data_IF_053958047328
#
_entry.id   IF_053958047328
#
_cell.length_a   1.000
_cell.length_b   1.000
_cell.length_c   1.000
_cell.angle_alpha   90.00
_cell.angle_beta   90.00
_cell.angle_gamma   90.00
#
_symmetry.space_group_name_H-M   'P 1'
#
loop_
_entity.id
_entity.type
_entity.pdbx_description
1 polymer ?
#
# COMPACT_ATOMS: atom_id res chain seq x y z
N UNK A 1 5.34 39.76 29.31
CA UNK A 1 5.73 39.95 27.64
C UNK A 1 6.92 40.14 27.12
N UNK A 2 8.15 40.32 28.52
CA UNK A 2 9.24 39.96 27.97
C UNK A 2 10.16 38.90 27.95
N UNK A 3 9.60 37.95 28.07
CA UNK A 3 9.66 36.21 28.16
C UNK A 3 8.54 35.94 27.05
N UNK A 4 7.58 35.79 26.56
CA UNK A 4 7.12 35.95 25.38
C UNK A 4 8.22 35.93 24.09
N UNK A 5 8.34 37.19 24.39
CA UNK A 5 9.23 37.96 22.82
C UNK A 5 10.74 36.93 22.83
N UNK A 6 11.45 36.76 24.32
CA UNK A 6 12.41 36.07 24.03
C UNK A 6 12.42 34.64 23.24
N UNK A 7 11.36 34.02 23.81
CA UNK A 7 10.90 32.66 23.10
C UNK A 7 10.74 32.62 21.75
N UNK A 8 10.03 33.54 21.44
CA UNK A 8 9.51 33.71 19.73
C UNK A 8 11.18 33.90 19.22
N UNK A 9 11.62 35.08 19.62
CA UNK A 9 13.33 35.14 18.92
C UNK A 9 14.42 34.03 18.95
N UNK A 10 14.02 33.01 20.58
CA UNK A 10 14.89 32.18 20.31
C UNK A 10 14.25 31.02 19.30
N UNK A 11 12.88 30.50 19.35
CA UNK A 11 12.59 30.15 18.38
C UNK A 11 12.93 30.18 16.51
N UNK A 12 12.44 31.62 16.61
CA UNK A 12 13.20 31.95 14.91
C UNK A 12 14.53 31.83 14.76
N UNK A 13 15.28 31.86 15.80
CA UNK A 13 16.75 31.63 15.53
C UNK A 13 17.08 29.97 15.28
N UNK A 14 16.23 29.03 15.92
CA UNK A 14 15.97 27.65 15.43
C UNK A 14 15.59 27.47 14.67
N UNK A 15 14.46 28.21 14.22
CA UNK A 15 14.03 27.68 12.79
C UNK A 15 14.68 28.01 11.85
N UNK A 16 15.19 29.23 11.91
CA UNK A 16 16.86 29.60 10.71
C UNK A 16 17.90 28.89 10.68
N UNK A 17 18.18 28.25 11.78
CA UNK A 17 19.12 27.45 11.79
C UNK A 17 18.88 25.98 10.99
N UNK A 18 17.69 25.53 11.58
CA UNK A 18 17.35 24.48 10.76
C UNK A 18 17.16 24.21 9.45
N UNK A 19 16.44 25.36 8.91
CA UNK A 19 16.02 25.40 7.81
C UNK A 19 17.38 25.54 6.49
N UNK A 20 18.83 26.23 7.21
CA UNK A 20 19.85 26.05 6.99
C UNK A 20 20.74 24.86 6.30
N UNK A 21 20.24 23.71 7.28
CA UNK A 21 20.54 22.30 7.81
C UNK A 21 20.52 21.60 6.57
N UNK A 22 21.82 21.17 5.81
CA UNK A 22 21.58 20.38 4.73
C UNK A 22 20.80 19.24 5.08
N UNK A 23 20.70 18.51 6.28
CA UNK A 23 19.34 17.53 6.17
C UNK A 23 17.87 17.71 5.90
N UNK A 24 17.89 19.40 6.31
CA UNK A 24 16.28 19.36 5.78
C UNK A 24 16.63 20.49 4.70
N UNK A 25 17.65 21.46 4.04
CA UNK A 25 17.52 22.49 3.64
C UNK A 25 17.60 21.43 2.09
N UNK A 26 17.66 20.49 1.87
CA UNK A 26 17.28 19.37 0.70
C UNK A 26 16.18 18.67 -0.05
N UNK A 27 15.10 19.25 1.63
CA UNK A 27 13.83 18.55 1.14
C UNK A 27 12.87 20.58 1.15
N UNK A 28 12.44 20.92 -0.12
CA UNK A 28 11.62 22.09 0.07
C UNK A 28 10.30 21.59 0.86
N UNK A 29 9.47 20.26 0.71
CA UNK A 29 8.34 20.47 1.58
C UNK A 29 8.96 20.26 3.00
N UNK A 30 10.00 20.28 3.53
CA UNK A 30 9.77 19.55 4.80
C UNK A 30 9.85 20.97 5.67
N UNK A 31 10.96 21.46 4.98
CA UNK A 31 11.07 23.31 5.10
C UNK A 31 9.56 23.67 5.32
N UNK A 32 9.11 23.95 4.05
CA UNK A 32 7.74 24.75 4.10
C UNK A 32 7.33 23.83 5.68
N UNK A 33 6.68 22.68 5.56
CA UNK A 33 6.31 22.51 6.77
C UNK A 33 6.24 22.66 8.16
N UNK A 34 8.02 22.40 8.37
CA UNK A 34 8.22 23.10 9.56
C UNK A 34 8.26 24.67 9.32
N UNK A 35 8.19 24.83 8.84
CA UNK A 35 7.67 26.84 8.42
C UNK A 35 6.57 26.93 8.92
N UNK A 36 5.62 26.14 8.41
CA UNK A 36 3.98 26.65 8.44
C UNK A 36 3.37 26.68 9.94
N UNK A 37 4.00 24.72 10.79
CA UNK A 37 3.71 24.61 12.24
C UNK A 37 4.23 25.45 13.30
N UNK A 38 5.26 26.00 12.77
CA UNK A 38 6.21 26.72 13.48
C UNK A 38 5.20 28.42 13.65
N UNK A 39 5.11 29.03 12.82
CA UNK A 39 4.68 30.21 12.62
C UNK A 39 3.26 29.90 13.14
N UNK A 40 2.67 29.61 12.64
CA UNK A 40 1.34 29.03 13.10
C UNK A 40 1.18 28.78 14.65
N UNK A 41 1.97 28.07 15.50
CA UNK A 41 2.43 28.28 17.13
C UNK A 41 2.55 29.29 17.30
N UNK A 42 3.54 30.00 16.68
CA UNK A 42 4.17 31.37 17.48
C UNK A 42 2.60 32.32 17.42
N UNK A 43 1.80 32.07 16.30
CA UNK A 43 1.18 33.12 16.29
C UNK A 43 -0.38 32.80 17.53
N UNK A 44 -0.11 31.58 18.12
CA UNK A 44 -1.44 31.03 19.03
C UNK A 44 -2.60 30.28 17.51
N UNK A 45 -2.01 29.95 16.70
CA UNK A 45 -3.39 29.68 15.96
C UNK A 45 -3.12 28.03 16.26
N UNK A 46 -3.02 27.25 16.97
CA UNK A 46 -2.66 25.78 16.79
C UNK A 46 -3.45 24.60 16.36
N UNK A 47 -5.16 25.58 16.73
CA UNK A 47 -6.31 25.24 15.95
C UNK A 47 -6.15 24.90 14.22
N UNK A 48 -5.72 25.80 13.62
CA UNK A 48 -5.50 25.88 12.53
C UNK A 48 -4.29 24.53 12.17
N UNK A 49 -3.81 23.88 12.81
CA UNK A 49 -2.76 22.54 12.32
C UNK A 49 -3.33 21.73 12.27
N UNK A 50 -3.91 20.98 11.27
CA UNK A 50 -4.90 19.70 11.10
C UNK A 50 -3.93 19.59 9.81
N UNK A 51 -4.14 17.55 9.73
CA UNK A 51 -3.76 17.20 8.87
C UNK A 51 -4.41 17.84 7.30
N UNK A 52 -5.56 18.40 7.00
CA UNK A 52 -6.25 19.11 6.40
C UNK A 52 -5.34 19.96 6.00
N UNK A 53 -5.62 21.07 6.84
CA UNK A 53 -5.16 22.52 6.17
C UNK A 53 -3.53 22.30 5.75
N UNK A 54 -2.53 21.77 6.67
CA UNK A 54 -1.56 21.19 6.16
C UNK A 54 -1.51 20.90 4.82
N UNK A 55 -2.06 19.79 4.31
CA UNK A 55 -2.28 19.05 2.96
C UNK A 55 -2.62 20.07 2.02
N UNK A 56 -3.30 21.18 2.31
CA UNK A 56 -3.83 22.21 1.14
C UNK A 56 -2.97 23.25 1.55
N UNK A 57 -2.42 23.97 2.21
CA UNK A 57 -1.41 24.77 2.66
C UNK A 57 -0.66 24.68 2.19
N UNK A 58 0.25 24.10 2.73
CA UNK A 58 1.75 23.71 2.59
C UNK A 58 2.02 22.54 1.43
N UNK A 59 1.00 21.14 1.06
CA UNK A 59 1.46 19.81 0.19
C UNK A 59 0.46 20.50 -1.21
N UNK A 60 -0.24 21.86 -1.47
CA UNK A 60 -0.96 22.27 -2.30
C UNK A 60 -2.38 20.89 -2.98
N UNK A 61 -2.72 20.12 -1.78
CA UNK A 61 -3.65 19.07 -2.02
C UNK A 61 -4.89 20.25 -2.33
N UNK A 62 -5.40 19.31 -3.41
CA UNK A 62 -6.76 19.67 -3.38
C UNK A 62 -7.86 20.00 -2.36
N UNK A 63 -8.91 20.57 -2.43
CA UNK A 63 -9.76 20.58 -1.10
C UNK A 63 -10.26 19.11 -0.75
N UNK A 64 -10.61 18.63 -1.75
CA UNK A 64 -11.42 17.02 -1.50
C UNK A 64 -10.27 16.29 -1.15
N UNK A 65 -8.95 16.63 -0.35
CA UNK A 65 -7.62 15.80 0.33
C UNK A 65 -8.85 15.15 1.41
N UNK A 66 -8.58 14.17 1.43
CA UNK A 66 -9.23 13.08 2.87
C UNK A 66 -8.18 12.55 3.65
N UNK A 67 -7.64 12.92 4.65
CA UNK A 67 -6.47 12.02 5.30
C UNK A 67 -6.37 10.60 6.07
N UNK A 68 -7.31 10.25 5.91
CA UNK A 68 -7.60 9.28 5.38
C UNK A 68 -7.13 8.05 4.64
N UNK A 69 -7.35 8.46 3.34
CA UNK A 69 -6.83 7.82 2.17
C UNK A 69 -5.93 8.35 1.99
N UNK A 70 -5.17 9.66 1.85
CA UNK A 70 -3.66 10.10 1.64
C UNK A 70 -2.91 10.18 3.02
N UNK A 71 -1.41 9.42 3.04
CA UNK A 71 -1.23 9.35 4.13
C UNK A 71 -0.26 10.36 3.89
N UNK A 72 0.13 11.00 2.90
CA UNK A 72 1.28 12.35 2.42
C UNK A 72 1.79 13.36 3.59
N UNK A 73 0.63 13.86 4.76
CA UNK A 73 0.79 14.67 6.14
C UNK A 73 1.74 13.77 7.09
N UNK A 74 0.90 12.24 7.09
CA UNK A 74 1.66 11.26 8.20
C UNK A 74 2.99 10.93 7.75
N UNK A 75 3.36 10.99 6.26
CA UNK A 75 4.88 10.50 6.01
C UNK A 75 5.29 11.29 6.03
N UNK A 76 5.18 12.76 5.77
CA UNK A 76 6.05 14.23 5.57
C UNK A 76 6.49 14.72 7.30
N UNK A 77 5.47 14.12 7.93
CA UNK A 77 5.77 14.03 9.77
C UNK A 77 6.82 13.28 10.07
N UNK A 78 6.36 12.34 9.92
CA UNK A 78 7.46 11.39 10.15
C UNK A 78 8.52 11.45 9.60
N UNK A 79 9.09 11.48 8.24
CA UNK A 79 10.02 12.44 7.97
C UNK A 79 10.88 13.62 8.82
N UNK A 80 9.89 14.97 9.14
CA UNK A 80 10.35 15.83 9.79
C UNK A 80 10.81 15.46 10.83
N UNK A 81 9.90 14.76 11.89
CA UNK A 81 10.33 13.78 13.29
C UNK A 81 11.89 13.09 12.99
N UNK A 82 12.08 12.80 12.27
CA UNK A 82 13.19 11.90 12.12
C UNK A 82 14.69 12.95 11.66
N UNK A 83 14.42 13.91 10.96
CA UNK A 83 15.38 14.99 10.61
C UNK A 83 15.58 16.28 11.86
N UNK A 84 14.22 16.27 12.82
CA UNK A 84 14.07 17.05 14.20
C UNK A 84 15.62 16.67 14.58
N UNK A 85 15.15 14.77 15.29
CA UNK A 85 16.17 13.99 16.18
C UNK A 85 17.35 13.72 15.54
N UNK A 86 17.71 14.14 14.33
CA UNK A 86 19.36 13.84 13.71
C UNK A 86 19.93 15.12 13.86
N UNK A 87 19.28 16.33 13.80
CA UNK A 87 19.65 17.52 13.97
C UNK A 87 20.07 17.68 15.00
N UNK A 88 19.45 17.49 16.16
CA UNK A 88 19.42 17.43 17.59
C UNK A 88 20.25 16.73 18.24
N UNK A 89 20.71 15.74 17.42
CA UNK A 89 21.54 14.69 17.92
C UNK A 89 23.06 15.32 17.47
N UNK A 90 23.27 16.11 16.79
CA UNK A 90 24.24 16.37 16.27
C UNK A 90 24.58 17.72 16.45
N UNK A 91 24.08 18.56 15.11
CA UNK A 91 24.78 19.96 14.50
C UNK A 91 23.89 20.82 15.92
N UNK A 92 22.91 20.59 16.28
CA UNK A 92 21.77 21.21 17.46
C UNK A 92 21.87 20.60 19.13
N UNK A 93 22.65 20.26 18.90
CA UNK A 93 23.16 19.88 20.39
C UNK A 93 22.85 20.43 21.44
N UNK A 94 23.54 21.75 21.18
CA UNK A 94 24.05 23.23 21.84
C UNK A 94 22.72 24.10 21.71
N UNK A 95 21.71 24.14 20.91
CA UNK A 95 20.86 24.31 20.92
C UNK A 95 19.88 25.28 22.06
N UNK A 96 19.77 26.29 22.26
CA UNK A 96 19.47 26.89 23.69
C UNK A 96 17.91 26.72 23.65
N UNK A 97 16.88 26.07 22.44
CA UNK A 97 15.74 26.29 22.60
C UNK A 97 15.81 24.61 20.83
N UNK A 98 14.42 23.38 21.83
CA UNK A 98 14.32 21.97 21.00
C UNK A 98 12.97 22.60 20.28
N UNK A 99 12.87 22.51 19.12
CA UNK A 99 11.18 21.96 18.35
C UNK A 99 11.11 20.73 18.42
N UNK A 100 10.27 20.00 18.95
CA UNK A 100 9.99 18.82 19.25
C UNK A 100 8.64 18.92 18.10
N UNK A 101 8.63 17.51 17.99
CA UNK A 101 6.56 17.01 17.09
C UNK A 101 6.55 16.11 17.32
N UNK A 102 5.38 15.99 18.86
CA UNK A 102 4.91 15.19 19.40
C UNK A 102 4.44 13.91 18.09
N UNK A 103 4.19 12.40 18.73
CA UNK A 103 3.35 11.75 17.84
C UNK A 103 1.82 11.78 17.89
N UNK A 104 1.27 11.38 16.88
CA UNK A 104 -0.25 11.46 16.74
C UNK A 104 -0.68 13.30 16.51
N UNK A 105 0.31 14.11 16.64
CA UNK A 105 -0.15 15.76 16.44
C UNK A 105 0.47 15.99 15.28
N UNK A 106 0.20 17.10 15.24
CA UNK A 106 1.31 18.20 14.14
C UNK A 106 1.58 19.15 15.06
N UNK A 107 0.80 19.81 15.84
CA UNK A 107 1.70 21.18 16.49
C UNK A 107 2.83 21.00 17.28
N UNK A 108 3.42 21.60 17.02
CA UNK A 108 5.20 21.32 17.96
C UNK A 108 5.20 22.41 19.38
N UNK A 109 5.87 21.49 20.23
CA UNK A 109 6.67 21.81 21.26
C UNK A 109 7.61 22.20 21.35
N UNK A 110 8.03 23.53 22.19
CA UNK A 110 9.16 24.10 22.51
C UNK A 110 9.30 24.31 23.48
N UNK A 111 10.99 23.07 23.74
CA UNK A 111 11.64 23.19 25.15
C UNK A 111 12.79 23.65 25.13
N UNK A 112 13.15 24.20 26.52
CA UNK A 112 14.37 24.72 26.69
C UNK A 112 15.35 24.09 27.13
N UNK A 113 16.15 24.35 26.67
CA UNK A 113 17.63 23.58 26.66
C UNK A 113 18.18 23.13 28.35
N UNK A 114 17.53 22.52 29.21
CA UNK A 114 17.58 22.55 30.99
C UNK A 114 16.12 21.83 30.99
N UNK A 115 14.91 21.96 30.59
CA UNK A 115 14.00 21.44 31.23
C UNK A 115 14.16 19.56 30.26
N UNK A 116 14.53 18.76 31.49
CA UNK A 116 14.44 17.51 30.98
C UNK A 116 13.20 16.88 31.05
N UNK A 117 12.55 15.74 30.41
CA UNK A 117 11.57 15.37 29.89
C UNK A 117 10.37 14.93 31.27
N UNK A 118 10.75 15.16 32.77
CA UNK A 118 9.82 15.24 34.21
C UNK A 118 8.71 15.49 34.04
N UNK A 119 8.65 16.93 33.32
CA UNK A 119 7.42 17.81 34.35
C UNK A 119 6.64 18.30 33.84
N UNK A 120 6.47 18.32 31.89
CA UNK A 120 5.53 18.30 30.73
C UNK A 120 4.55 18.05 30.39
N UNK A 121 3.73 17.32 31.71
CA UNK A 121 2.43 16.43 30.88
C UNK A 121 1.45 16.60 32.20
N UNK A 122 1.74 18.08 32.59
CA UNK A 122 0.63 18.21 33.61
C UNK A 122 0.38 19.59 33.48
N UNK A 123 -0.66 20.49 32.57
CA UNK A 123 -1.18 21.53 32.64
C UNK A 123 -2.97 20.72 33.38
N UNK A 124 -3.15 21.52 34.46
CA UNK A 124 -4.51 21.07 35.28
C UNK A 124 -5.23 21.21 34.61
N UNK A 125 -6.46 19.64 34.47
CA UNK A 125 -8.00 19.81 34.87
C UNK A 125 -8.34 19.46 36.28
N UNK A 126 -9.13 20.26 36.93
CA UNK A 126 -9.66 20.11 38.03
C UNK A 126 -9.92 18.56 38.45
N UNK A 127 -9.65 18.31 39.70
CA UNK A 127 -9.32 17.70 41.03
C UNK A 127 -10.12 16.48 41.26
N UNK A 128 -9.86 15.24 41.20
CA UNK A 128 -10.32 14.80 41.49
C UNK A 128 -9.59 13.55 42.98
N UNK A 129 -10.08 13.24 43.91
CA UNK A 129 -8.95 12.59 44.89
C UNK A 129 -8.29 11.56 45.05
N UNK A 130 -7.17 11.29 45.50
CA UNK A 130 -6.44 10.46 44.78
C UNK A 130 -6.82 8.53 45.36
N UNK A 131 -6.65 7.56 44.99
CA UNK A 131 -6.66 6.34 45.51
C UNK A 131 -5.54 5.99 45.30
N UNK A 132 -4.53 5.46 46.44
CA UNK A 132 -2.92 5.11 46.81
C UNK A 132 -2.79 3.87 46.46
N UNK A 133 -1.95 3.77 45.31
CA UNK A 133 -1.78 2.17 44.91
C UNK A 133 -2.08 2.09 43.45
N UNK A 134 -0.77 2.12 43.17
CA UNK A 134 0.01 1.44 42.82
C UNK A 134 1.73 1.81 41.57
N UNK A 135 2.26 1.65 42.03
CA UNK A 135 3.58 1.85 41.32
C UNK A 135 3.94 0.56 40.37
N UNK A 136 4.33 0.84 39.01
CA UNK A 136 4.31 0.15 38.00
C UNK A 136 4.91 1.46 36.80
N UNK A 137 5.94 1.46 37.24
CA UNK A 137 6.77 1.97 35.58
C UNK A 137 6.76 0.68 34.69
N UNK A 138 6.09 0.52 33.95
CA UNK A 138 5.79 -0.70 32.83
C UNK A 138 6.91 0.07 31.74
N UNK A 139 8.53 -1.25 30.80
CA UNK A 139 8.76 -0.48 30.46
C UNK A 139 7.93 -0.38 28.96
N UNK A 140 7.69 1.26 28.69
CA UNK A 140 6.74 1.63 27.45
C UNK A 140 7.98 0.79 26.09
N UNK A 141 7.61 -0.73 25.85
CA UNK A 141 7.76 -0.90 24.61
C UNK A 141 7.04 0.05 23.22
N UNK A 142 7.24 0.88 22.71
CA UNK A 142 6.64 1.12 21.56
C UNK A 142 6.99 -0.20 20.24
N UNK A 143 5.76 -0.41 19.70
CA UNK A 143 5.88 -1.31 18.92
C UNK A 143 7.00 -2.02 17.90
N UNK A 144 7.86 -3.13 18.15
CA UNK A 144 8.98 -3.38 17.51
C UNK A 144 9.16 -3.49 16.60
N UNK A 145 10.00 -3.06 16.12
CA UNK A 145 10.77 -2.39 14.27
C UNK A 145 10.58 -3.85 13.37
N UNK A 146 10.19 -5.25 14.08
CA UNK A 146 9.78 -6.12 13.04
C UNK A 146 8.81 -6.27 12.52
N UNK A 147 7.96 -5.43 13.06
CA UNK A 147 6.72 -5.18 12.00
C UNK A 147 6.64 -4.90 10.78
N UNK A 148 7.25 -3.32 11.07
CA UNK A 148 7.72 -2.63 10.00
C UNK A 148 8.55 -3.36 8.43
N UNK A 149 9.69 -4.35 8.96
CA UNK A 149 10.27 -5.46 7.83
C UNK A 149 9.21 -6.22 7.90
N UNK A 150 8.29 -7.00 8.67
CA UNK A 150 7.38 -7.92 7.97
C UNK A 150 5.73 -7.61 7.29
N UNK A 151 5.70 -6.44 7.50
CA UNK A 151 4.75 -5.70 5.96
C UNK A 151 5.94 -5.30 4.90
N UNK A 152 7.10 -4.80 5.51
CA UNK A 152 7.98 -4.81 4.09
C UNK A 152 8.27 -5.98 2.97
N UNK A 153 8.41 -7.04 3.93
CA UNK A 153 8.10 -8.53 3.39
C UNK A 153 7.40 -9.30 2.33
N UNK A 154 5.99 -8.69 3.14
CA UNK A 154 4.21 -9.57 3.01
C UNK A 154 4.27 -8.31 1.64
N UNK A 155 4.49 -7.10 1.54
CA UNK A 155 4.28 -6.07 -0.10
C UNK A 155 5.42 -6.61 -0.91
N UNK A 156 6.39 -6.78 -0.98
CA UNK A 156 7.49 -7.22 -1.69
C UNK A 156 7.34 -8.92 -2.05
N UNK A 157 6.60 -9.39 -1.35
CA UNK A 157 6.29 -10.77 -1.73
C UNK A 157 5.14 -10.75 -3.01
N UNK A 158 4.35 -10.02 -2.26
CA UNK A 158 2.87 -10.09 -3.13
C UNK A 158 3.29 -9.42 -4.51
N UNK A 159 4.42 -8.41 -4.37
CA UNK A 159 4.78 -7.39 -5.82
C UNK A 159 5.81 -8.65 -6.62
N UNK A 160 6.66 -9.39 -6.21
CA UNK A 160 7.03 -10.46 -7.15
C UNK A 160 6.09 -11.77 -7.49
N UNK A 161 4.65 -11.70 -6.99
CA UNK A 161 4.31 -12.87 -7.14
C UNK A 161 3.11 -11.99 -8.42
N UNK A 162 2.93 -10.89 -8.71
CA UNK A 162 2.18 -9.79 -8.84
C UNK A 162 3.27 -9.90 -10.36
N UNK A 163 3.95 -9.48 -10.20
CA UNK A 163 5.08 -9.21 -11.50
C UNK A 163 5.66 -10.77 -12.21
N UNK A 164 5.54 -11.71 -11.74
CA UNK A 164 5.61 -13.14 -12.34
C UNK A 164 4.58 -13.62 -12.47
N UNK A 165 2.92 -13.45 -12.07
CA UNK A 165 2.15 -13.43 -13.05
C UNK A 165 2.26 -12.59 -14.28
N UNK A 166 2.41 -11.52 -14.35
CA UNK A 166 3.19 -10.55 -15.60
C UNK A 166 3.74 -11.11 -16.57
N UNK A 167 5.18 -11.58 -16.21
CA UNK A 167 5.93 -12.01 -17.08
C UNK A 167 5.93 -13.29 -17.32
N UNK A 168 5.53 -14.41 -17.03
CA UNK A 168 5.16 -15.82 -17.32
C UNK A 168 4.47 -15.26 -18.53
N UNK A 169 4.75 -15.79 -19.66
CA UNK A 169 4.23 -15.86 -21.36
C UNK A 169 2.93 -16.91 -21.04
N UNK A 170 1.62 -15.91 -21.27
CA UNK A 170 0.43 -17.00 -21.11
C UNK A 170 0.77 -18.15 -21.96
N UNK A 171 0.38 -19.33 -21.93
CA UNK A 171 0.63 -20.56 -22.47
C UNK A 171 -0.32 -20.34 -24.13
N UNK A 172 0.12 -19.64 -25.19
CA UNK A 172 -1.16 -19.46 -26.04
C UNK A 172 -1.04 -21.53 -26.54
N UNK A 173 -2.37 -21.72 -26.20
CA UNK A 173 -2.60 -23.18 -26.65
C UNK A 173 -2.82 -22.81 -28.44
N UNK A 174 -1.49 -23.63 -28.89
CA UNK A 174 -1.37 -23.76 -30.06
C UNK A 174 -2.62 -24.48 -30.44
N UNK A 175 -3.28 -24.86 -30.82
CA UNK A 175 -4.80 -25.96 -30.99
C UNK A 175 -3.48 -26.58 -32.86
N UNK A 176 -3.04 -27.23 -32.54
CA UNK A 176 -2.41 -27.88 -33.74
C UNK A 176 -3.72 -29.16 -34.39
N UNK A 177 -3.77 -28.47 -35.21
CA UNK A 177 -4.98 -29.09 -35.91
C UNK A 177 -4.27 -30.75 -35.93
N UNK A 178 -4.71 -31.33 -35.82
CA UNK A 178 -4.55 -33.43 -35.33
C UNK A 178 -4.26 -33.67 -36.94
N UNK A 179 -3.66 -33.99 -37.56
CA UNK A 179 -3.45 -34.94 -38.79
C UNK A 179 -4.61 -35.74 -38.90
N UNK A 180 -5.10 -36.04 -39.79
CA UNK A 180 -6.23 -37.17 -40.08
C UNK A 180 -5.32 -38.42 -39.49
N UNK A 181 -5.25 -39.04 -38.68
CA UNK A 181 -5.21 -40.46 -39.08
C UNK A 181 -5.72 -41.40 -39.55
N UNK A 182 -5.45 -42.18 -40.75
CA UNK A 182 -5.95 -43.39 -41.37
C UNK A 182 -5.26 -44.66 -40.59
N UNK A 183 -6.23 -45.33 -39.43
CA UNK A 183 -6.23 -46.31 -38.84
C UNK A 183 -6.46 -47.50 -39.67
N UNK A 184 -5.53 -48.40 -40.09
CA UNK A 184 -5.50 -49.70 -40.84
C UNK A 184 -6.15 -51.01 -39.75
N UNK A 185 -7.23 -51.22 -39.39
CA UNK A 185 -7.79 -52.02 -38.54
C UNK A 185 -7.56 -53.40 -39.17
N UNK A 186 -6.73 -54.38 -38.47
CA UNK A 186 -6.76 -55.81 -39.16
C UNK A 186 -8.30 -56.45 -39.19
N UNK A 187 -8.70 -57.40 -40.36
CA UNK A 187 -9.65 -57.91 -40.98
C UNK A 187 -9.96 -59.03 -40.33
N UNK A 188 -10.01 -59.33 -39.11
CA UNK A 188 -10.50 -60.73 -38.80
C UNK A 188 -11.93 -61.35 -40.04
N UNK A 189 -11.49 -62.26 -40.53
CA UNK A 189 -12.61 -62.51 -41.19
C UNK A 189 -13.45 -63.84 -40.74
N UNK A 190 -14.56 -63.60 -39.87
CA UNK A 190 -15.56 -64.56 -39.42
C UNK A 190 -15.90 -65.07 -39.80
N UNK A 191 -15.30 -66.64 -40.06
CA UNK A 191 -15.94 -67.72 -40.62
C UNK A 191 -16.99 -68.10 -39.80
N UNK A 192 -18.52 -68.33 -40.60
CA UNK A 192 -19.36 -68.61 -39.45
C UNK A 192 -19.49 -69.85 -38.63
N UNK A 193 -19.66 -69.70 -38.02
CA UNK A 193 -19.74 -70.93 -36.54
C UNK A 193 -21.11 -70.07 -35.51
N UNK A 194 -21.88 -71.05 -36.02
CA UNK A 194 -23.64 -70.64 -34.83
C UNK A 194 -23.13 -70.29 -33.86
N UNK A 195 -23.85 -69.48 -33.14
CA UNK A 195 -24.81 -70.06 -31.89
C UNK A 195 -24.00 -69.28 -30.52
N UNK A 196 -25.32 -68.64 -29.66
CA UNK A 196 -25.63 -68.30 -28.75
C UNK A 196 -24.75 -66.85 -28.02
N UNK A 197 -25.26 -65.92 -27.96
CA UNK A 197 -26.08 -65.43 -26.84
C UNK A 197 -24.53 -64.46 -25.68
N UNK A 198 -25.57 -62.95 -25.59
CA UNK A 198 -25.61 -62.67 -24.37
C UNK A 198 -24.49 -61.57 -23.54
N UNK A 199 -24.56 -60.51 -24.36
CA UNK A 199 -23.72 -59.00 -24.30
C UNK A 199 -24.27 -58.00 -24.42
N UNK A 200 -24.84 -56.81 -23.03
CA UNK A 200 -25.19 -55.61 -23.16
C UNK A 200 -23.99 -54.86 -23.28
N UNK A 201 -24.69 -53.83 -24.40
CA UNK A 201 -23.20 -52.47 -24.35
C UNK A 201 -23.22 -51.60 -25.95
N UNK A 202 -24.50 -51.03 -26.44
CA UNK A 202 -23.95 -49.92 -27.16
C UNK A 202 -22.93 -49.83 -28.37
N UNK A 203 -23.28 -50.24 -29.65
CA UNK A 203 -22.51 -50.79 -30.72
C UNK A 203 -23.52 -50.29 -32.24
N UNK A 204 -24.06 -48.54 -31.86
CA UNK A 204 -25.36 -48.41 -33.00
C UNK A 204 -24.23 -48.31 -33.96
N UNK A 205 -24.18 -48.31 -35.02
CA UNK A 205 -23.32 -47.96 -36.33
C UNK A 205 -22.07 -49.17 -37.19
N UNK A 206 -22.79 -50.11 -37.71
CA UNK A 206 -22.58 -49.43 -39.38
C UNK A 206 -23.34 -50.69 -40.21
N UNK A 207 -24.79 -50.41 -40.72
CA UNK A 207 -25.52 -51.28 -41.39
C UNK A 207 -26.48 -50.63 -41.97
N UNK A 208 -25.91 -49.44 -42.69
CA UNK A 208 -27.23 -48.96 -43.23
C UNK A 208 -26.79 -48.50 -44.85
N UNK A 209 -25.06 -48.84 -45.20
CA UNK A 209 -24.84 -48.58 -46.54
C UNK A 209 -24.35 -49.45 -47.36
N UNK A 210 -25.39 -50.15 -47.88
CA UNK A 210 -25.43 -51.21 -48.83
C UNK A 210 -26.77 -51.11 -49.38
N UNK A 211 -27.64 -50.22 -49.24
CA UNK A 211 -29.27 -49.67 -50.12
C UNK A 211 -29.52 -48.42 -50.16
N UNK A 212 -28.27 -47.82 -51.28
CA UNK A 212 -28.91 -47.04 -52.05
C UNK A 212 -28.43 -46.25 -52.81
N UNK A 213 -27.82 -47.22 -53.75
CA UNK A 213 -26.93 -46.92 -54.69
C UNK A 213 -27.58 -47.84 -56.24
N UNK A 214 -29.04 -47.29 -56.49
CA UNK A 214 -29.64 -47.11 -57.53
C UNK A 214 -31.12 -46.19 -57.35
N UNK A 215 -31.11 -45.27 -57.54
CA UNK A 215 -32.30 -43.74 -58.01
C UNK A 215 -31.77 -42.83 -57.28
N UNK A 216 -30.78 -41.95 -58.22
CA UNK A 216 -31.25 -40.94 -58.43
C UNK A 216 -30.40 -40.64 -59.86
N UNK A 217 -30.59 -41.42 -60.75
CA UNK A 217 -30.07 -41.27 -62.22
C UNK A 217 -31.08 -41.09 -63.60
N UNK A 218 -32.48 -41.12 -63.15
CA UNK A 218 -33.13 -40.43 -64.11
C UNK A 218 -34.27 -39.26 -63.64
N UNK A 219 -33.28 -38.61 -63.22
CA UNK A 219 -34.58 -37.11 -63.06
C UNK A 219 -34.14 -35.90 -63.84
N UNK A 220 -33.35 -36.30 -64.98
CA UNK A 220 -33.01 -35.01 -65.72
C UNK A 220 -32.95 -35.20 -67.39
N UNK A 221 -33.96 -35.74 -68.14
CA UNK A 221 -34.60 -35.90 -69.72
C UNK A 221 -35.73 -35.54 -69.49
N UNK A 222 -35.87 -34.70 -69.30
CA UNK A 222 -37.20 -34.05 -70.11
C UNK A 222 -37.39 -32.13 -70.32
N UNK A 223 -36.60 -31.24 -70.76
CA UNK A 223 -37.14 -30.18 -71.40
C UNK A 223 -36.59 -29.94 -72.91
N UNK A 224 -37.33 -30.89 -74.18
CA UNK A 224 -36.69 -30.35 -75.40
C UNK A 224 -38.25 -29.37 -75.74
N UNK A 225 -38.17 -28.93 -76.71
CA UNK A 225 -37.80 -29.07 -78.04
C UNK A 225 -36.72 -28.24 -78.66
#
# INVERSE_FOLDING_TARGET
MAEAAQLEALVETALGQLTSWPGLSRSPQLTKFLNYIVRAKLKGDEASIKAYSIAVDVFGRPPTFDPQTDPIVRVQARRLRAALEEYYSGDGVDSPIRIYLPVGRYVPEFRLAGESPAEAVAMPTASVPPKPGQVSRGPRTGLPDWMLYALVLVVGVGIVVALAQVLTPRPTRIDVPRPPFIGIGEFTAISPAEGQEQGQGATGGIAGLAIELVTDLQLFDDIKP
#
